data_IF_162302085036
#
_entry.id   IF_162302085036
#
_cell.length_a   1.000
_cell.length_b   1.000
_cell.length_c   1.000
_cell.angle_alpha   90.00
_cell.angle_beta   90.00
_cell.angle_gamma   90.00
#
_symmetry.space_group_name_H-M   'P 1'
#
loop_
_entity.id
_entity.type
_entity.pdbx_description
1 polymer ?
#
# COMPACT_ATOMS: atom_id res chain seq x y z
N UNK A 1 -21.60 65.50 -57.75
CA UNK A 1 -19.73 65.23 -57.35
C UNK A 1 -19.71 64.47 -55.80
N UNK A 2 -19.86 63.33 -56.07
CA UNK A 2 -19.93 62.49 -55.04
C UNK A 2 -18.51 61.33 -54.78
N UNK A 3 -17.31 61.63 -53.64
CA UNK A 3 -15.99 61.38 -53.82
C UNK A 3 -16.47 60.28 -52.64
N UNK A 4 -16.01 59.06 -53.30
CA UNK A 4 -15.72 57.83 -52.28
C UNK A 4 -14.74 57.98 -51.71
N UNK A 5 -14.45 57.66 -50.47
CA UNK A 5 -13.05 57.17 -49.95
C UNK A 5 -13.75 56.01 -49.10
N UNK A 6 -11.84 54.80 -49.90
CA UNK A 6 -12.28 53.86 -49.12
C UNK A 6 -11.16 53.87 -48.28
N UNK A 7 -11.11 53.49 -46.72
CA UNK A 7 -10.47 53.47 -46.03
C UNK A 7 -9.62 52.17 -45.69
N UNK A 8 -8.71 51.75 -45.46
CA UNK A 8 -8.48 50.29 -45.29
C UNK A 8 -8.56 49.89 -44.12
N UNK A 9 -8.99 48.64 -44.13
CA UNK A 9 -9.54 47.79 -42.51
C UNK A 9 -8.38 47.00 -42.13
N UNK A 10 -8.16 47.50 -40.92
CA UNK A 10 -6.94 47.16 -40.34
C UNK A 10 -7.33 45.37 -39.87
N UNK A 11 -6.81 44.79 -39.93
CA UNK A 11 -7.05 43.22 -39.22
C UNK A 11 -5.73 43.51 -37.93
N UNK A 12 -6.57 43.29 -36.92
CA UNK A 12 -6.29 43.09 -35.71
C UNK A 12 -6.17 41.52 -35.42
N UNK A 13 -4.61 41.05 -35.57
CA UNK A 13 -4.25 39.41 -35.52
C UNK A 13 -4.07 39.36 -33.81
N UNK A 14 -5.18 38.94 -33.02
CA UNK A 14 -5.15 38.76 -31.68
C UNK A 14 -4.32 37.55 -31.45
N UNK A 15 -3.42 37.75 -31.18
CA UNK A 15 -2.27 36.27 -30.13
C UNK A 15 -2.57 36.06 -29.07
N UNK A 16 -4.01 34.84 -29.39
CA UNK A 16 -4.31 33.97 -27.97
C UNK A 16 -2.78 33.55 -27.73
N UNK A 17 -2.24 34.11 -25.87
CA UNK A 17 -0.89 33.64 -26.19
C UNK A 17 -1.32 32.80 -25.10
N UNK A 18 -1.59 31.20 -25.34
CA UNK A 18 -1.80 30.21 -24.52
C UNK A 18 -0.86 29.80 -23.78
N UNK A 19 -1.09 30.29 -22.06
CA UNK A 19 -0.63 29.84 -21.01
C UNK A 19 -0.50 28.43 -20.46
N UNK A 20 0.41 27.99 -21.10
CA UNK A 20 0.36 26.54 -20.67
C UNK A 20 1.14 26.52 -19.24
N UNK A 21 0.23 26.28 -18.21
CA UNK A 21 0.52 26.61 -16.71
C UNK A 21 0.72 25.18 -16.56
N UNK A 22 1.85 24.74 -16.70
CA UNK A 22 2.64 23.63 -16.22
C UNK A 22 2.24 23.41 -14.67
N UNK A 23 1.34 22.53 -14.70
CA UNK A 23 1.09 22.13 -13.08
C UNK A 23 2.51 21.90 -12.36
N UNK A 24 2.87 22.62 -11.78
CA UNK A 24 3.86 22.16 -11.29
C UNK A 24 3.47 21.01 -9.95
N UNK A 25 3.45 19.65 -10.27
CA UNK A 25 3.26 18.68 -9.34
C UNK A 25 3.48 19.19 -7.59
N UNK A 26 2.99 19.19 -6.60
CA UNK A 26 3.26 19.47 -5.33
C UNK A 26 4.11 18.36 -4.98
N UNK A 27 5.40 18.62 -4.36
CA UNK A 27 5.85 17.75 -4.02
C UNK A 27 5.43 16.99 -2.85
N UNK A 28 5.71 16.00 -3.34
CA UNK A 28 5.13 14.64 -2.21
C UNK A 28 5.56 15.01 -0.99
N UNK A 29 4.58 14.78 0.06
CA UNK A 29 4.75 14.89 1.41
C UNK A 29 5.35 14.01 1.97
N UNK A 30 5.37 12.64 1.92
CA UNK A 30 5.78 11.39 2.33
C UNK A 30 6.82 10.59 2.06
N UNK A 31 7.96 9.92 2.21
CA UNK A 31 8.88 9.01 1.90
C UNK A 31 7.77 7.79 2.38
N UNK A 32 7.90 6.67 1.28
CA UNK A 32 7.51 5.42 1.62
C UNK A 32 8.38 4.12 1.02
N UNK A 33 8.24 2.86 2.01
CA UNK A 33 8.78 1.71 1.74
C UNK A 33 7.41 1.26 1.52
N UNK A 34 7.42 0.39 0.11
CA UNK A 34 6.52 -0.85 0.22
C UNK A 34 6.46 -2.55 0.26
N UNK A 35 6.53 -3.02 1.14
CA UNK A 35 7.02 -4.03 1.60
C UNK A 35 5.54 -5.03 1.17
N UNK A 36 5.33 -5.83 0.31
CA UNK A 36 4.26 -6.54 0.16
C UNK A 36 4.30 -8.14 -0.31
N UNK A 37 3.49 -9.00 -0.23
CA UNK A 37 3.71 -10.07 -0.84
C UNK A 37 3.03 -10.36 -2.06
N UNK A 38 3.92 -9.76 -3.26
CA UNK A 38 3.13 -9.79 -4.68
C UNK A 38 3.09 -10.58 -4.76
N UNK A 39 3.56 -12.07 -4.75
CA UNK A 39 3.52 -13.35 -5.25
C UNK A 39 2.07 -14.19 -4.77
N UNK A 40 1.47 -13.60 -3.44
CA UNK A 40 0.37 -14.46 -3.24
C UNK A 40 -1.10 -13.70 -3.80
N UNK A 41 -2.03 -12.69 -2.96
CA UNK A 41 -3.13 -12.32 -3.91
C UNK A 41 -2.79 -11.16 -4.14
N UNK A 42 -2.82 -10.58 -5.52
CA UNK A 42 -3.38 -9.64 -6.47
C UNK A 42 -3.83 -8.33 -5.90
N UNK A 43 -4.01 -7.97 -4.77
CA UNK A 43 -4.39 -6.86 -3.92
C UNK A 43 -3.44 -5.99 -3.73
N UNK A 44 -2.28 -7.46 -3.54
CA UNK A 44 -0.62 -5.87 -3.59
C UNK A 44 -0.40 -5.46 -4.77
N UNK A 45 -0.12 -6.18 -5.92
CA UNK A 45 -0.28 -5.47 -7.08
C UNK A 45 -1.31 -4.35 -6.92
N UNK A 46 -2.62 -3.96 -7.27
CA UNK A 46 -3.33 -3.02 -7.29
C UNK A 46 -3.12 -2.19 -5.86
N UNK A 47 -2.59 -2.54 -4.89
CA UNK A 47 -2.08 -1.59 -3.92
C UNK A 47 -0.96 -0.89 -4.45
N UNK A 48 0.21 -1.51 -4.80
CA UNK A 48 1.59 -0.97 -5.56
C UNK A 48 0.99 0.35 -7.07
N UNK A 49 0.13 0.03 -7.42
CA UNK A 49 -0.34 0.76 -8.88
C UNK A 49 -0.83 2.10 -8.06
N UNK A 50 -2.04 1.68 -7.15
CA UNK A 50 -2.45 3.20 -6.78
C UNK A 50 -1.29 3.95 -5.77
N UNK A 51 -0.72 3.25 -4.85
CA UNK A 51 0.56 4.00 -4.56
C UNK A 51 1.47 4.80 -5.22
N UNK A 52 1.85 4.77 -6.91
CA UNK A 52 2.80 4.85 -7.89
C UNK A 52 1.95 5.76 -8.36
N UNK A 53 0.53 5.75 -8.43
CA UNK A 53 -0.40 6.78 -8.95
C UNK A 53 -0.64 8.10 -8.12
N UNK A 54 -0.13 7.97 -6.60
CA UNK A 54 -0.30 8.80 -5.86
C UNK A 54 0.98 9.77 -5.39
N UNK A 55 0.25 11.01 -6.26
CA UNK A 55 1.71 12.23 -6.14
C UNK A 55 2.02 12.75 -4.85
N UNK A 56 0.91 12.36 -3.55
CA UNK A 56 1.42 12.79 -1.91
C UNK A 56 2.43 11.80 -1.44
N UNK A 57 3.17 10.58 -2.06
CA UNK A 57 4.03 10.12 -1.37
C UNK A 57 5.04 9.93 -2.52
N UNK A 58 6.09 9.80 -2.58
CA UNK A 58 7.06 9.50 -2.75
C UNK A 58 7.91 7.72 -3.02
N UNK A 59 7.66 6.95 -3.46
CA UNK A 59 8.00 5.47 -3.39
C UNK A 59 9.24 5.22 -3.40
N UNK A 60 10.04 4.95 -2.55
CA UNK A 60 11.58 4.98 -2.78
C UNK A 60 11.84 3.47 -2.73
N UNK A 61 11.18 2.72 -2.20
CA UNK A 61 11.45 1.60 -2.74
C UNK A 61 10.64 -0.05 -2.94
N UNK A 62 10.60 -1.05 -3.97
CA UNK A 62 9.62 -1.68 -3.56
C UNK A 62 10.46 -2.80 -2.68
N UNK A 63 9.49 -3.79 -1.94
CA UNK A 63 10.44 -4.81 -0.94
C UNK A 63 9.62 -6.10 -1.70
N UNK A 64 10.07 -6.95 -2.35
CA UNK A 64 9.25 -8.38 -2.72
C UNK A 64 9.45 -9.04 -1.50
N UNK A 65 8.05 -9.68 -0.74
CA UNK A 65 8.42 -10.15 0.50
C UNK A 65 7.64 -11.54 -0.11
N UNK A 66 8.30 -12.83 0.98
CA UNK A 66 7.44 -14.06 1.14
C UNK A 66 6.14 -13.77 1.57
N UNK A 67 5.04 -14.70 1.05
CA UNK A 67 3.79 -14.75 1.76
C UNK A 67 3.90 -16.57 2.49
N UNK A 68 2.64 -16.96 2.66
CA UNK A 68 2.26 -18.37 3.58
C UNK A 68 3.42 -19.02 2.93
N UNK A 69 4.25 -19.47 3.97
CA UNK A 69 4.85 -20.68 3.21
C UNK A 69 4.45 -21.80 2.63
N UNK A 70 3.25 -22.58 2.52
CA UNK A 70 2.58 -23.13 2.07
C UNK A 70 1.90 -22.81 0.83
N UNK A 71 2.58 -22.12 0.30
CA UNK A 71 1.78 -20.91 -1.15
C UNK A 71 0.26 -20.48 -1.31
N UNK A 72 0.66 -19.76 -2.29
CA UNK A 72 -1.04 -19.00 -2.71
C UNK A 72 -1.61 -19.74 -3.97
N UNK A 73 -2.73 -20.35 -4.09
CA UNK A 73 -3.24 -21.07 -4.73
C UNK A 73 -2.38 -21.70 -6.07
N UNK A 74 -0.97 -22.74 -5.44
CA UNK A 74 -0.03 -23.34 -5.86
C UNK A 74 1.10 -22.20 -6.89
N UNK A 75 1.08 -20.86 -6.09
CA UNK A 75 2.45 -20.33 -6.41
C UNK A 75 3.28 -20.03 -5.29
N UNK A 76 4.31 -20.60 -5.41
CA UNK A 76 5.66 -20.41 -4.37
C UNK A 76 5.35 -19.67 -3.48
N UNK A 77 5.35 -19.54 -1.98
CA UNK A 77 5.73 -18.59 -1.00
C UNK A 77 6.86 -17.86 -1.06
N UNK A 78 7.81 -17.94 -1.83
CA UNK A 78 9.21 -17.40 -1.58
C UNK A 78 9.29 -15.66 -1.89
N UNK A 79 10.37 -15.13 -1.52
CA UNK A 79 11.12 -13.93 -2.34
C UNK A 79 11.11 -13.94 -3.63
N UNK A 80 11.26 -15.17 -4.12
CA UNK A 80 11.96 -15.44 -5.50
C UNK A 80 10.77 -15.10 -6.51
N UNK A 81 9.84 -15.78 -6.44
CA UNK A 81 8.36 -15.41 -6.87
C UNK A 81 7.71 -14.41 -6.74
N UNK A 82 7.86 -13.91 -5.62
CA UNK A 82 6.96 -12.11 -5.64
C UNK A 82 8.30 -11.62 -6.72
N UNK A 83 9.39 -11.67 -6.64
CA UNK A 83 10.19 -10.86 -7.18
C UNK A 83 9.52 -10.48 -9.00
N UNK A 84 9.11 -11.72 -9.65
CA UNK A 84 8.45 -11.91 -10.39
C UNK A 84 7.48 -11.65 -11.36
N UNK A 85 6.91 -10.92 -10.07
CA UNK A 85 5.30 -10.15 -10.59
C UNK A 85 5.75 -9.06 -10.74
N UNK A 86 6.66 -8.12 -10.24
CA UNK A 86 6.87 -6.69 -10.84
C UNK A 86 7.29 -6.20 -12.13
N UNK A 87 8.50 -6.83 -12.53
CA UNK A 87 8.95 -6.51 -13.52
C UNK A 87 7.70 -6.29 -14.46
N UNK A 88 6.72 -7.26 -14.89
CA UNK A 88 5.88 -7.32 -16.11
C UNK A 88 4.66 -6.00 -15.51
N UNK A 89 4.41 -6.11 -14.36
CA UNK A 89 3.27 -5.07 -13.99
C UNK A 89 4.09 -3.43 -14.12
N UNK A 90 5.22 -2.99 -13.92
CA UNK A 90 6.63 -1.45 -14.12
C UNK A 90 6.66 -1.49 -15.40
N UNK A 91 6.21 -2.28 -15.93
CA UNK A 91 6.54 -2.41 -17.63
C UNK A 91 5.55 -1.72 -18.24
N UNK A 92 4.16 -2.06 -17.68
CA UNK A 92 2.94 -2.04 -18.01
C UNK A 92 2.03 -0.22 -17.53
N UNK A 93 3.35 -0.07 -16.75
CA UNK A 93 2.62 1.58 -16.76
C UNK A 93 3.30 2.66 -17.70
N UNK A 94 3.24 3.60 -17.45
CA UNK A 94 3.82 4.75 -18.40
C UNK A 94 4.98 5.16 -17.85
N UNK A 95 5.93 5.27 -18.78
CA UNK A 95 7.38 5.60 -18.63
C UNK A 95 7.28 7.11 -18.02
N UNK A 96 6.34 7.85 -17.21
CA UNK A 96 6.84 9.19 -16.90
C UNK A 96 6.60 8.84 -15.46
N UNK A 97 5.51 7.41 -15.27
CA UNK A 97 5.24 6.75 -13.81
C UNK A 97 7.07 6.23 -13.36
N UNK A 98 7.21 7.19 -12.43
CA UNK A 98 9.25 6.74 -11.83
C UNK A 98 9.18 5.17 -10.89
N UNK A 99 10.45 4.63 -11.72
CA UNK A 99 10.44 3.17 -11.17
C UNK A 99 11.80 3.16 -9.55
N UNK A 100 10.74 3.00 -8.67
CA UNK A 100 11.74 2.73 -7.33
C UNK A 100 12.71 1.67 -7.48
N UNK A 101 13.52 1.43 -6.29
CA UNK A 101 14.18 0.01 -6.20
C UNK A 101 13.43 -0.56 -5.98
N UNK A 102 13.86 -1.98 -6.39
CA UNK A 102 12.93 -3.29 -6.11
C UNK A 102 14.31 -4.35 -5.58
N UNK A 103 13.70 -4.84 -4.47
CA UNK A 103 14.71 -5.63 -3.27
C UNK A 103 14.17 -6.81 -2.46
N UNK A 104 14.60 -8.21 -2.74
CA UNK A 104 14.05 -9.58 -2.26
C UNK A 104 13.87 -8.88 -1.03
N UNK A 105 12.63 -9.13 -0.41
CA UNK A 105 12.40 -9.39 0.90
C UNK A 105 12.78 -10.11 1.93
N UNK A 106 13.48 -10.08 3.44
CA UNK A 106 13.75 -10.66 4.22
C UNK A 106 13.21 -11.95 4.14
N UNK A 107 14.42 -13.16 4.15
CA UNK A 107 13.98 -14.70 4.46
C UNK A 107 13.44 -15.07 5.97
N UNK A 108 13.04 -15.57 6.62
CA UNK A 108 12.68 -15.61 7.81
C UNK A 108 13.59 -16.59 8.60
N UNK A 109 14.14 -17.61 7.80
CA UNK A 109 15.47 -17.84 8.28
C UNK A 109 16.85 -17.45 8.58
N UNK A 110 16.95 -16.41 7.95
CA UNK A 110 17.96 -15.48 7.72
C UNK A 110 18.53 -14.70 9.15
N UNK A 111 20.25 -14.95 9.13
CA UNK A 111 20.42 -14.62 10.58
C UNK A 111 20.77 -12.72 10.40
N UNK A 112 21.42 -12.38 9.36
CA UNK A 112 21.49 -11.23 9.04
C UNK A 112 20.76 -10.48 8.53
N UNK A 113 20.89 -8.93 8.12
CA UNK A 113 19.88 -8.37 7.93
C UNK A 113 20.16 -8.28 6.42
N UNK A 114 19.00 -8.71 5.30
CA UNK A 114 19.75 -8.26 3.72
C UNK A 114 19.35 -6.82 3.19
N UNK A 115 19.64 -6.79 2.27
CA UNK A 115 19.59 -5.73 0.97
C UNK A 115 18.04 -4.68 1.74
N UNK A 116 17.34 -5.57 1.80
CA UNK A 116 15.55 -4.59 1.87
C UNK A 116 15.92 -4.03 3.42
N UNK A 117 16.20 -4.88 4.33
CA UNK A 117 16.42 -4.64 5.66
C UNK A 117 17.38 -3.48 6.23
N UNK A 118 18.58 -3.39 5.13
CA UNK A 118 19.47 -2.10 5.57
C UNK A 118 19.01 -1.03 4.88
N UNK A 119 18.39 -1.40 3.39
CA UNK A 119 17.85 -0.13 3.07
C UNK A 119 16.86 0.71 3.97
N UNK A 120 16.11 0.00 4.48
CA UNK A 120 15.26 0.74 5.70
C UNK A 120 15.97 1.02 6.65
N UNK A 121 16.95 1.18 7.12
CA UNK A 121 18.03 1.65 7.96
C UNK A 121 18.45 2.50 7.73
N UNK A 122 19.12 2.96 6.24
CA UNK A 122 19.37 3.63 5.26
C UNK A 122 18.53 4.80 5.56
N UNK A 123 16.79 4.70 4.97
CA UNK A 123 16.25 5.81 4.91
C UNK A 123 15.71 6.21 6.29
N UNK A 124 15.33 5.59 7.31
CA UNK A 124 15.59 5.86 8.86
C UNK A 124 16.10 6.79 9.31
N UNK A 125 17.34 6.75 8.76
CA UNK A 125 18.44 7.57 9.27
C UNK A 125 18.99 7.94 8.46
N UNK A 126 18.35 9.21 7.03
CA UNK A 126 18.87 9.47 6.41
C UNK A 126 18.53 11.15 6.85
N UNK A 127 19.60 12.12 6.83
CA UNK A 127 19.62 13.42 7.08
C UNK A 127 19.02 14.55 5.81
N UNK A 128 19.33 14.08 5.15
CA UNK A 128 19.01 14.91 3.96
C UNK A 128 17.55 15.11 3.75
N UNK A 129 16.71 14.39 3.71
CA UNK A 129 15.75 14.42 3.41
C UNK A 129 15.05 14.12 5.17
N UNK A 130 14.04 15.57 5.22
CA UNK A 130 13.20 15.50 6.71
C UNK A 130 11.76 15.05 6.70
N UNK A 131 11.28 14.65 5.60
CA UNK A 131 10.14 14.06 5.05
C UNK A 131 9.63 13.22 5.90
N UNK A 132 8.35 12.71 6.67
CA UNK A 132 8.04 11.69 7.46
C UNK A 132 8.41 10.04 6.51
N UNK A 133 9.13 9.08 6.68
CA UNK A 133 8.74 8.01 6.40
C UNK A 133 7.70 7.10 6.95
N UNK A 134 7.13 6.06 6.08
CA UNK A 134 6.31 5.13 6.17
C UNK A 134 6.93 4.00 5.86
N UNK A 135 6.64 2.95 6.17
CA UNK A 135 7.12 1.49 5.78
C UNK A 135 5.15 0.60 5.69
N UNK A 136 5.08 0.49 4.68
CA UNK A 136 3.82 0.21 3.94
C UNK A 136 4.03 -1.79 3.78
N UNK A 137 3.78 -2.45 4.85
CA UNK A 137 3.43 -3.91 4.80
C UNK A 137 2.48 -4.26 4.59
N UNK A 138 2.28 -4.69 3.65
CA UNK A 138 0.87 -5.69 3.15
C UNK A 138 1.32 -7.07 3.42
N UNK A 139 1.97 -7.51 3.73
CA UNK A 139 2.56 -8.79 3.85
C UNK A 139 3.21 -9.42 5.76
N UNK A 140 3.91 -10.49 5.94
CA UNK A 140 4.76 -10.72 7.05
C UNK A 140 5.88 -9.14 7.37
N UNK A 141 6.16 -9.37 8.93
CA UNK A 141 7.06 -8.19 9.54
C UNK A 141 8.27 -8.64 9.12
N UNK A 142 8.88 -9.50 8.18
CA UNK A 142 9.68 -10.29 8.42
C UNK A 142 10.90 -9.49 8.21
N UNK A 143 11.09 -8.67 7.21
CA UNK A 143 11.58 -7.73 6.77
C UNK A 143 12.04 -6.15 7.98
N UNK A 144 10.96 -5.91 8.08
CA UNK A 144 10.95 -4.73 9.42
C UNK A 144 11.80 -5.18 10.84
N UNK A 145 11.14 -6.84 11.06
CA UNK A 145 12.19 -7.58 12.32
C UNK A 145 13.43 -7.47 12.10
N UNK A 146 13.82 -7.87 10.85
CA UNK A 146 15.48 -7.73 10.44
C UNK A 146 15.58 -6.26 10.30
N UNK A 147 15.50 -5.31 9.83
CA UNK A 147 15.82 -4.04 10.25
C UNK A 147 16.37 -2.89 11.51
N UNK A 148 14.58 -3.72 12.26
CA UNK A 148 15.10 -3.69 13.69
C UNK A 148 15.73 -4.02 14.81
N UNK A 149 15.90 -5.36 14.62
CA UNK A 149 17.47 -5.96 15.33
C UNK A 149 18.91 -5.89 15.08
N UNK A 150 18.72 -5.35 13.70
CA UNK A 150 20.18 -4.49 13.38
C UNK A 150 20.47 -3.00 13.67
N UNK A 151 19.63 -2.76 13.70
CA UNK A 151 19.27 -1.10 13.92
C UNK A 151 18.55 -0.73 15.16
N UNK A 152 18.06 -1.02 16.07
CA UNK A 152 16.70 -0.45 16.99
C UNK A 152 16.38 0.83 17.05
N UNK A 153 17.41 1.76 16.75
CA UNK A 153 17.14 3.11 16.85
C UNK A 153 15.92 3.82 15.59
N UNK A 154 15.95 3.14 14.94
CA UNK A 154 15.20 3.52 13.72
C UNK A 154 13.57 3.40 14.31
N UNK A 155 13.22 2.85 15.50
CA UNK A 155 12.11 2.52 15.75
C UNK A 155 11.22 4.01 16.28
N UNK A 156 12.23 4.85 16.29
CA UNK A 156 11.50 6.45 16.59
C UNK A 156 11.11 7.15 15.30
N UNK A 157 12.07 6.83 14.33
CA UNK A 157 12.35 7.38 13.04
C UNK A 157 11.38 7.30 12.14
N UNK A 158 10.64 6.57 11.78
CA UNK A 158 9.11 5.78 10.58
C UNK A 158 8.31 5.50 11.61
N UNK A 159 6.83 5.43 10.69
CA UNK A 159 6.16 5.34 11.09
C UNK A 159 5.23 3.21 10.22
N UNK A 160 5.17 2.31 10.81
CA UNK A 160 4.86 1.09 10.04
C UNK A 160 3.18 1.25 10.02
N UNK A 161 2.71 1.22 8.82
CA UNK A 161 1.49 0.77 8.71
C UNK A 161 1.48 -0.69 8.16
N UNK A 162 0.53 -1.73 8.70
CA UNK A 162 0.61 -3.06 8.63
C UNK A 162 -0.73 -3.26 8.40
N UNK A 163 -0.83 -3.95 7.41
CA UNK A 163 -2.00 -4.94 7.12
C UNK A 163 -2.03 -6.34 7.88
N UNK A 164 -2.71 -6.39 9.09
CA UNK A 164 -2.39 -7.84 9.74
C UNK A 164 -2.81 -8.10 11.36
N UNK A 165 -2.96 -9.66 11.47
CA UNK A 165 -3.39 -9.48 12.74
C UNK A 165 -4.86 -9.48 12.67
N UNK A 166 -5.19 -10.66 13.25
CA UNK A 166 -6.77 -10.83 13.95
C UNK A 166 -7.36 -10.26 14.43
N UNK A 167 -8.88 -9.79 14.83
CA UNK A 167 -10.05 -9.42 14.98
C UNK A 167 -9.57 -8.50 16.41
N UNK A 168 -9.67 -7.07 17.31
CA UNK A 168 -10.02 -6.71 18.46
C UNK A 168 -11.42 -7.59 19.00
N UNK A 169 -10.58 -8.00 20.15
CA UNK A 169 -12.44 -9.25 20.39
C UNK A 169 -13.46 -8.20 21.09
N UNK A 170 -12.80 -6.62 21.66
CA UNK A 170 -14.10 -5.59 21.89
C UNK A 170 -14.48 -5.27 20.87
N UNK A 171 -13.87 -5.40 19.83
CA UNK A 171 -14.54 -4.48 18.39
C UNK A 171 -15.69 -5.01 17.18
N UNK A 172 -14.55 -6.51 17.08
CA UNK A 172 -14.98 -7.70 15.99
C UNK A 172 -15.10 -8.77 16.49
N UNK A 173 -15.97 -9.27 16.34
CA UNK A 173 -16.25 -10.92 16.46
C UNK A 173 -15.07 -11.43 14.95
N UNK A 174 -14.50 -12.91 14.97
CA UNK A 174 -13.70 -13.74 13.73
C UNK A 174 -15.07 -14.18 13.04
N UNK A 175 -14.42 -14.07 11.56
CA UNK A 175 -15.36 -14.40 10.43
C UNK A 175 -15.97 -16.21 11.03
N UNK A 176 -16.82 -16.69 10.32
CA UNK A 176 -17.53 -17.89 11.14
C UNK A 176 -16.15 -18.63 10.50
N UNK A 177 -16.05 -20.01 10.79
CA UNK A 177 -15.02 -20.98 10.53
C UNK A 177 -13.52 -20.61 10.59
N UNK A 178 -13.52 -19.48 10.96
CA UNK A 178 -11.64 -18.96 10.41
C UNK A 178 -11.11 -19.63 11.88
N UNK A 179 -9.89 -20.90 11.65
CA UNK A 179 -9.50 -21.28 12.38
C UNK A 179 -7.72 -20.74 11.68
N UNK A 180 -6.80 -21.05 13.48
CA UNK A 180 -5.42 -20.62 12.55
C UNK A 180 -5.02 -19.04 13.03
N UNK A 181 -4.09 -18.60 12.81
CA UNK A 181 -3.53 -17.43 12.50
C UNK A 181 -3.92 -16.60 11.20
N UNK A 182 -3.67 -14.94 11.42
CA UNK A 182 -4.36 -14.21 10.75
C UNK A 182 -3.08 -14.46 9.51
N UNK A 183 -3.64 -14.30 8.62
CA UNK A 183 -2.86 -14.65 6.85
C UNK A 183 -1.11 -14.06 7.37
N UNK A 184 -1.20 -12.79 7.58
CA UNK A 184 -0.06 -11.72 7.38
C UNK A 184 0.83 -12.13 8.46
N UNK A 185 0.40 -12.02 9.70
CA UNK A 185 0.84 -12.48 11.28
C UNK A 185 1.33 -14.12 10.76
N UNK A 186 0.31 -15.05 10.27
CA UNK A 186 1.22 -16.73 10.36
C UNK A 186 2.37 -16.28 9.27
N UNK A 187 2.53 -16.00 8.59
CA UNK A 187 3.69 -15.57 7.89
C UNK A 187 4.84 -15.91 8.52
N UNK A 188 5.10 -14.67 9.62
CA UNK A 188 6.37 -14.90 10.59
C UNK A 188 6.09 -14.15 11.99
N UNK A 189 5.32 -14.84 12.92
CA UNK A 189 4.81 -14.59 13.97
C UNK A 189 6.00 -14.21 14.94
N UNK A 190 7.40 -14.60 14.39
CA UNK A 190 8.25 -14.02 15.46
C UNK A 190 8.54 -12.82 15.23
N UNK A 191 8.36 -12.76 13.89
CA UNK A 191 9.23 -11.35 13.32
C UNK A 191 7.70 -10.26 13.66
N UNK A 192 6.66 -10.28 13.79
CA UNK A 192 5.67 -9.43 14.27
C UNK A 192 5.62 -9.26 15.19
N UNK A 193 5.91 -10.40 16.43
CA UNK A 193 6.15 -10.23 17.84
C UNK A 193 7.27 -9.04 18.29
N UNK A 194 8.71 -9.20 17.41
CA UNK A 194 9.64 -8.71 17.88
C UNK A 194 9.55 -7.14 17.26
N UNK A 195 8.96 -6.79 16.13
CA UNK A 195 8.33 -5.76 16.15
C UNK A 195 7.18 -4.80 16.85
N UNK A 196 6.63 -5.63 17.16
CA UNK A 196 5.14 -5.25 18.54
C UNK A 196 5.93 -5.12 19.89
N UNK A 197 7.68 -5.64 19.84
CA UNK A 197 7.85 -5.22 21.17
C UNK A 197 8.51 -4.27 21.40
N UNK A 198 8.78 -3.27 19.91
CA UNK A 198 9.63 -1.93 20.33
C UNK A 198 8.77 -0.74 20.52
N UNK A 199 9.19 -0.54 21.94
CA UNK A 199 8.31 0.16 22.62
C UNK A 199 8.12 1.73 21.59
N UNK A 200 8.76 2.51 21.45
CA UNK A 200 9.00 3.67 20.69
C UNK A 200 8.65 3.41 19.10
N UNK A 201 8.43 2.65 18.54
CA UNK A 201 8.16 2.34 17.22
C UNK A 201 6.54 3.00 16.78
N UNK A 202 6.01 3.93 16.26
CA UNK A 202 4.74 3.98 15.73
C UNK A 202 4.40 2.90 14.96
N UNK A 203 3.14 2.25 15.09
CA UNK A 203 2.49 1.26 14.23
C UNK A 203 1.02 1.60 14.44
N UNK A 204 0.55 2.13 12.99
CA UNK A 204 -1.12 1.52 12.43
C UNK A 204 -1.13 0.21 12.11
N UNK A 205 -2.10 -0.18 12.61
CA UNK A 205 -2.44 -1.80 12.62
C UNK A 205 -3.64 -1.89 11.60
N UNK A 206 -4.14 -2.21 10.60
CA UNK A 206 -4.93 -2.67 9.76
C UNK A 206 -5.30 -4.27 10.10
N UNK A 207 -6.15 -4.88 11.19
CA UNK A 207 -6.72 -5.96 11.49
C UNK A 207 -7.67 -7.03 10.22
N UNK A 208 -7.90 -7.83 10.43
CA UNK A 208 -8.55 -9.05 9.31
C UNK A 208 -9.85 -8.09 9.44
N UNK A 209 -10.85 -7.73 10.53
CA UNK A 209 -11.75 -7.03 10.39
C UNK A 209 -11.72 -5.66 9.55
N UNK A 210 -10.85 -4.91 9.72
CA UNK A 210 -11.00 -3.73 9.28
C UNK A 210 -9.98 -4.05 7.35
N UNK A 211 -9.16 -4.73 7.42
CA UNK A 211 -9.13 -4.96 5.27
C UNK A 211 -10.36 -5.51 4.79
N UNK A 212 -10.91 -6.34 5.41
CA UNK A 212 -11.91 -7.11 4.49
C UNK A 212 -13.19 -5.91 4.38
N UNK A 213 -13.45 -5.16 4.80
CA UNK A 213 -14.27 -4.30 4.46
C UNK A 213 -14.00 -3.38 3.10
N UNK A 214 -12.98 -3.63 2.83
CA UNK A 214 -12.17 -3.09 1.18
C UNK A 214 -12.99 -4.13 0.09
N UNK A 215 -14.30 -4.07 -0.02
CA UNK A 215 -14.94 -5.12 -0.93
C UNK A 215 -14.95 -4.00 -1.92
N UNK A 216 -14.51 -4.70 -3.00
CA UNK A 216 -14.57 -4.02 -4.44
C UNK A 216 -15.67 -5.00 -5.68
N UNK A 217 -16.82 -4.63 -5.79
CA UNK A 217 -17.26 -5.20 -7.00
C UNK A 217 -16.44 -5.73 -8.39
N UNK A 218 -16.57 -6.76 -8.72
CA UNK A 218 -15.84 -8.07 -9.82
C UNK A 218 -16.14 -6.81 -11.24
N UNK A 219 -17.37 -6.25 -11.36
CA UNK A 219 -18.14 -5.42 -12.09
C UNK A 219 -17.01 -4.22 -12.58
N UNK A 220 -16.94 -3.35 -11.45
CA UNK A 220 -16.02 -2.59 -11.35
C UNK A 220 -14.59 -2.33 -11.81
N UNK A 221 -14.01 -4.03 -11.06
CA UNK A 221 -13.01 -4.25 -12.03
C UNK A 221 -12.63 -4.77 -13.33
N UNK A 222 -13.44 -5.25 -13.53
CA UNK A 222 -13.97 -5.72 -15.33
C UNK A 222 -14.15 -4.68 -16.07
N UNK A 223 -14.52 -3.45 -15.72
CA UNK A 223 -14.60 -2.31 -16.45
C UNK A 223 -13.12 -1.70 -16.66
N UNK A 224 -12.33 -1.41 -15.92
CA UNK A 224 -11.07 -1.33 -15.83
C UNK A 224 -10.17 -1.63 -17.14
N UNK A 225 -9.75 -0.83 -18.33
CA UNK A 225 -8.88 -1.21 -19.18
C UNK A 225 -7.52 -0.44 -19.28
N UNK A 226 -7.51 -0.47 -18.39
CA UNK A 226 -5.47 -0.35 -18.29
C UNK A 226 -4.82 -1.60 -18.42
N UNK A 227 -3.47 -1.69 -19.04
CA UNK A 227 -2.84 -2.77 -19.13
C UNK A 227 -2.62 -3.55 -18.06
N UNK A 228 -1.91 -2.98 -16.79
CA UNK A 228 -1.92 -3.44 -15.84
C UNK A 228 -3.24 -3.81 -14.75
N UNK A 229 -4.54 -3.03 -15.35
CA UNK A 229 -5.65 -3.60 -14.54
C UNK A 229 -6.17 -4.53 -14.93
N UNK A 230 -6.24 -4.86 -16.77
CA UNK A 230 -6.81 -6.21 -17.33
C UNK A 230 -5.77 -7.69 -16.64
N UNK A 231 -4.50 -7.36 -16.52
CA UNK A 231 -3.72 -8.47 -16.21
C UNK A 231 -3.80 -8.82 -14.84
N UNK A 232 -4.22 -8.37 -13.78
CA UNK A 232 -4.49 -8.04 -12.77
C UNK A 232 -6.24 -8.50 -12.13
N UNK A 233 -6.64 -7.90 -13.04
CA UNK A 233 -8.34 -8.87 -13.03
C UNK A 233 -8.40 -10.36 -13.41
N UNK A 234 -7.70 -11.10 -14.53
CA UNK A 234 -7.44 -11.86 -15.27
C UNK A 234 -6.78 -12.79 -13.67
N UNK A 235 -6.10 -12.68 -13.14
CA UNK A 235 -5.24 -13.31 -11.58
C UNK A 235 -6.47 -13.34 -10.82
N UNK A 236 -7.59 -12.45 -10.54
CA UNK A 236 -8.69 -12.57 -9.53
C UNK A 236 -9.56 -13.55 -10.51
N UNK A 237 -9.92 -13.39 -11.70
CA UNK A 237 -10.83 -14.49 -12.51
C UNK A 237 -10.31 -16.08 -12.41
N UNK A 238 -8.92 -16.18 -12.33
CA UNK A 238 -8.35 -17.58 -11.97
C UNK A 238 -8.65 -18.20 -10.51
N UNK A 239 -8.66 -17.03 -9.47
CA UNK A 239 -8.63 -17.34 -8.23
C UNK A 239 -10.00 -17.60 -7.98
N UNK A 240 -11.35 -17.06 -8.70
CA UNK A 240 -12.50 -17.12 -8.65
C UNK A 240 -12.77 -18.59 -9.27
N UNK A 241 -11.95 -19.21 -10.43
CA UNK A 241 -12.47 -20.39 -11.31
C UNK A 241 -12.11 -21.32 -10.36
N UNK A 242 -10.61 -21.31 -9.56
CA UNK A 242 -10.48 -22.23 -8.33
C UNK A 242 -11.40 -22.16 -7.12
N UNK A 243 -12.08 -21.39 -6.61
CA UNK A 243 -12.53 -20.86 -5.60
C UNK A 243 -14.39 -21.80 -6.09
N UNK A 244 -14.48 -22.39 -7.45
CA UNK A 244 -15.89 -22.75 -7.85
C UNK A 244 -16.91 -22.20 -7.52
N UNK A 245 -17.08 -20.86 -7.17
CA UNK A 245 -18.59 -20.19 -7.09
C UNK A 245 -18.42 -19.90 -5.48
N UNK A 246 -17.46 -19.95 -4.87
CA UNK A 246 -17.65 -20.08 -3.37
C UNK A 246 -17.45 -18.08 -3.14
N UNK A 247 -16.48 -17.82 -4.29
CA UNK A 247 -16.14 -16.41 -3.88
C UNK A 247 -17.81 -16.03 -4.43
N UNK A 248 -18.12 -14.93 -3.55
CA UNK A 248 -19.08 -13.84 -4.58
C UNK A 248 -18.55 -12.80 -5.66
N UNK A 249 -19.45 -12.40 -6.08
CA UNK A 249 -19.70 -10.94 -6.95
C UNK A 249 -18.52 -9.51 -6.65
N UNK A 250 -17.66 -9.96 -5.73
CA UNK A 250 -16.66 -8.89 -4.76
C UNK A 250 -15.50 -9.77 -5.02
N UNK A 251 -14.30 -8.92 -4.65
CA UNK A 251 -13.12 -9.12 -4.28
C UNK A 251 -12.56 -8.37 -2.91
N UNK A 252 -11.77 -8.60 -2.34
CA UNK A 252 -11.48 -7.70 -1.41
C UNK A 252 -9.63 -7.27 -1.90
N UNK A 253 -9.86 -5.99 -1.72
CA UNK A 253 -8.74 -5.14 -1.92
C UNK A 253 -7.96 -5.04 -0.63
N UNK A 254 -7.33 -6.12 0.45
CA UNK A 254 -7.15 -5.72 1.47
C UNK A 254 -5.71 -5.06 1.71
N UNK A 255 -5.45 -4.53 0.57
CA UNK A 255 -3.76 -3.88 1.16
C UNK A 255 -4.03 -2.57 0.71
N UNK A 256 -4.96 -2.25 -0.24
CA UNK A 256 -5.28 -0.77 -0.35
C UNK A 256 -5.79 0.07 0.77
N UNK A 257 -5.60 -0.05 2.30
CA UNK A 257 -5.80 0.78 3.09
C UNK A 257 -4.31 1.18 3.43
N UNK A 258 -3.23 0.74 2.56
CA UNK A 258 -2.09 1.47 2.92
C UNK A 258 -1.88 2.52 2.51
N UNK A 259 -2.42 2.46 1.00
CA UNK A 259 -2.63 3.87 0.29
C UNK A 259 -3.74 5.05 1.09
N UNK A 260 -4.62 4.25 1.66
CA UNK A 260 -5.46 5.44 2.33
C UNK A 260 -4.96 6.24 3.31
N UNK A 261 -4.49 5.36 4.26
CA UNK A 261 -3.73 6.11 5.40
C UNK A 261 -2.18 6.82 5.15
N UNK A 262 -1.64 6.48 3.52
CA UNK A 262 -0.29 7.27 3.74
C UNK A 262 -0.59 8.20 2.58
N UNK A 263 -1.44 8.25 2.15
CA UNK A 263 -1.33 9.07 0.57
C UNK A 263 -2.28 9.68 0.72
N UNK A 264 -3.91 9.64 1.21
CA UNK A 264 -5.18 10.45 1.24
C UNK A 264 -5.13 10.93 2.11
N UNK A 265 -4.66 10.90 3.59
CA UNK A 265 -4.64 11.93 4.13
C UNK A 265 -4.61 13.14 4.80
N UNK A 266 -5.14 13.98 4.99
CA UNK A 266 -4.68 15.86 4.74
C UNK A 266 -3.53 15.78 5.63
N UNK A 267 -2.73 16.70 5.27
CA UNK A 267 -1.67 17.21 5.81
C UNK A 267 -2.20 18.40 7.25
N UNK A 268 -3.36 18.66 6.83
CA UNK A 268 -3.92 19.87 7.49
C UNK A 268 -4.09 19.47 8.64
N UNK A 269 -5.06 18.46 8.95
CA UNK A 269 -5.45 17.72 10.08
C UNK A 269 -4.51 16.48 10.40
N UNK A 270 -3.88 15.83 11.11
CA UNK A 270 -3.06 14.53 11.48
C UNK A 270 -4.28 13.58 10.98
N UNK A 271 -5.09 14.10 11.79
CA UNK A 271 -6.36 13.00 12.11
C UNK A 271 -7.56 12.97 10.96
N UNK A 272 -7.40 13.89 10.10
CA UNK A 272 -8.48 14.45 8.93
C UNK A 272 -9.27 13.07 8.22
N UNK A 273 -8.84 12.08 8.01
CA UNK A 273 -9.17 10.71 7.79
C UNK A 273 -10.33 10.33 8.71
N UNK A 274 -11.32 9.93 7.59
CA UNK A 274 -12.60 10.02 8.08
C UNK A 274 -12.39 7.87 8.39
N UNK A 275 -11.50 7.62 8.59
CA UNK A 275 -11.42 6.18 9.19
C UNK A 275 -10.75 6.31 10.40
N UNK A 276 -11.56 5.42 11.35
CA UNK A 276 -11.53 5.52 12.97
C UNK A 276 -10.77 4.40 13.51
N UNK A 277 -9.91 4.94 14.11
CA UNK A 277 -8.62 4.12 15.20
C UNK A 277 -9.21 3.92 16.90
N UNK A 278 -8.83 3.48 17.40
CA UNK A 278 -8.64 3.07 18.80
C UNK A 278 -7.15 3.30 19.07
N UNK A 279 -6.46 3.09 20.50
CA UNK A 279 -5.56 3.15 20.59
C UNK A 279 -4.98 1.70 21.36
N UNK A 280 -4.16 1.20 21.20
CA UNK A 280 -4.04 -0.33 22.17
C UNK A 280 -2.60 -0.23 22.59
N UNK A 281 -2.56 -0.83 23.75
CA UNK A 281 -1.37 -1.18 24.29
C UNK A 281 -0.76 -2.95 23.86
N UNK A 282 -0.88 -3.06 22.45
CA UNK A 282 -0.36 -4.22 21.95
C UNK A 282 1.17 -4.54 22.42
N UNK A 283 1.99 -5.41 22.59
CA UNK A 283 3.51 -5.77 22.65
C UNK A 283 3.59 -6.98 21.78
N UNK A 284 2.33 -7.66 21.50
CA UNK A 284 2.84 -9.14 20.49
C UNK A 284 1.55 -10.16 20.28
N UNK A 285 1.36 -10.81 19.85
CA UNK A 285 0.07 -11.79 19.66
C UNK A 285 0.87 -13.12 20.31
N UNK A 286 -0.23 -13.84 20.74
CA UNK A 286 -0.07 -15.40 21.50
C UNK A 286 -0.34 -16.30 20.26
N UNK A 287 -0.14 -17.61 20.56
CA UNK A 287 -0.25 -18.41 19.59
C UNK A 287 -1.82 -18.50 18.58
N UNK A 288 -2.93 -17.99 19.28
CA UNK A 288 -3.83 -17.77 18.24
C UNK A 288 -4.32 -16.33 17.75
N UNK A 289 -3.06 -15.65 17.30
CA UNK A 289 -3.37 -14.26 16.56
C UNK A 289 -3.95 -13.63 18.12
N UNK A 290 -4.17 -13.57 19.25
CA UNK A 290 -4.93 -12.58 20.20
C UNK A 290 -3.93 -11.54 20.61
N UNK A 291 -4.37 -10.33 20.37
CA UNK A 291 -3.11 -9.18 20.85
C UNK A 291 -2.50 -9.36 22.34
N UNK A 292 -1.42 -9.53 22.94
CA UNK A 292 -0.91 -9.54 24.21
C UNK A 292 -0.77 -8.13 24.36
N UNK A 293 -1.28 -7.38 25.37
CA UNK A 293 -1.26 -5.99 26.11
C UNK A 293 -0.36 -6.04 26.69
N UNK A 294 0.37 -5.14 26.99
CA UNK A 294 1.56 -4.40 28.16
C UNK A 294 1.37 -2.97 27.73
N UNK A 295 2.37 -2.40 28.97
CA UNK A 295 1.78 -1.05 29.05
C UNK A 295 3.57 -0.52 27.68
N UNK A 296 3.19 0.39 26.84
CA UNK A 296 4.20 0.90 25.69
C UNK A 296 4.06 2.54 25.62
N UNK A 297 5.14 2.70 25.53
CA UNK A 297 5.42 4.22 25.34
C UNK A 297 4.66 5.29 24.09
N UNK A 298 4.65 4.10 23.19
CA UNK A 298 4.06 4.87 21.63
C UNK A 298 3.22 3.87 21.60
N UNK A 299 1.75 4.31 21.63
CA UNK A 299 0.32 3.07 21.93
C UNK A 299 0.45 3.00 20.23
N UNK A 300 -0.25 1.25 20.03
CA UNK A 300 -0.55 1.00 18.22
C UNK A 300 -1.91 1.83 18.00
N UNK A 301 -2.07 2.32 16.76
CA UNK A 301 -3.19 3.11 16.02
C UNK A 301 -3.97 1.47 15.93
N UNK A 302 -5.23 1.01 16.47
CA UNK A 302 -5.70 0.05 15.64
C UNK A 302 -7.05 0.20 14.72
N UNK A 303 -6.97 0.56 13.65
CA UNK A 303 -7.77 0.76 12.50
C UNK A 303 -9.01 -0.19 12.61
N UNK A 304 -10.34 0.01 12.93
CA UNK A 304 -11.48 -0.77 13.13
C UNK A 304 -12.10 -0.32 11.96
N UNK A 305 -12.73 0.97 11.75
CA UNK A 305 -13.30 1.64 10.43
C UNK A 305 -12.44 2.43 9.27
N UNK A 306 -12.36 1.72 7.96
CA UNK A 306 -11.86 2.66 7.41
C UNK A 306 -12.75 3.39 6.18
N UNK A 307 -12.34 4.76 5.58
CA UNK A 307 -13.06 5.36 4.28
C UNK A 307 -12.94 4.73 3.41
N UNK A 308 -13.53 3.71 2.68
CA UNK A 308 -13.54 2.32 1.93
C UNK A 308 -14.13 3.46 0.83
N UNK A 309 -14.88 4.32 1.03
CA UNK A 309 -15.67 4.97 0.20
C UNK A 309 -14.35 5.72 -0.89
N UNK A 310 -14.21 6.81 -0.16
CA UNK A 310 -12.50 7.68 -0.60
C UNK A 310 -12.04 7.11 -1.37
N UNK A 311 -11.02 5.42 -0.37
CA UNK A 311 -10.31 5.33 -0.79
C UNK A 311 -10.59 4.45 -2.47
N UNK A 312 -11.54 3.95 -2.80
CA UNK A 312 -11.70 3.20 -3.66
C UNK A 312 -12.58 4.30 -4.81
N UNK A 313 -12.78 5.74 -5.07
CA UNK A 313 -13.12 6.50 -5.58
C UNK A 313 -11.80 6.85 -6.26
N UNK A 314 -11.13 7.58 -5.04
CA UNK A 314 -9.64 7.34 -5.62
C UNK A 314 -8.51 6.77 -6.34
N UNK A 315 -8.86 5.48 -6.43
CA UNK A 315 -7.96 4.35 -6.84
C UNK A 315 -9.23 4.18 -8.19
N UNK A 316 -10.14 3.94 -8.18
CA UNK A 316 -11.18 4.02 -10.02
C UNK A 316 -10.54 5.72 -10.54
N UNK A 317 -10.70 6.52 -10.12
CA UNK A 317 -10.37 8.03 -10.61
C UNK A 317 -8.91 7.91 -11.13
N UNK A 318 -8.15 7.49 -10.68
CA UNK A 318 -6.56 7.22 -10.90
C UNK A 318 -6.48 6.20 -12.13
N UNK A 319 -7.09 4.83 -11.63
CA UNK A 319 -6.94 3.83 -13.24
C UNK A 319 -7.45 4.34 -14.20
N UNK A 320 -8.48 5.08 -14.05
CA UNK A 320 -9.25 5.56 -15.31
C UNK A 320 -8.25 6.78 -16.20
N UNK A 321 -7.62 7.52 -15.33
CA UNK A 321 -6.65 8.16 -15.93
C UNK A 321 -5.90 8.01 -16.81
N UNK A 322 -4.68 6.75 -15.77
CA UNK A 322 -3.90 5.64 -16.57
C UNK A 322 -4.48 5.59 -17.88
N UNK A 323 -5.16 4.81 -17.83
CA UNK A 323 -6.15 4.31 -19.39
C UNK A 323 -6.02 5.54 -20.52
N UNK A 324 -6.36 6.94 -20.02
CA UNK A 324 -6.66 7.83 -20.88
C UNK A 324 -5.16 8.38 -21.74
N UNK A 325 -4.15 7.63 -20.75
CA UNK A 325 -2.37 8.17 -21.10
C UNK A 325 -1.75 6.56 -21.77
N UNK A 326 -2.94 5.64 -21.79
CA UNK A 326 -2.15 4.67 -22.68
C UNK A 326 -2.76 4.83 -24.27
#
# INVERSE_FOLDING_TARGET
MIKSGTGPLKWAVLLASLFICSAVADPARYRVLVDNDFGGDPDGLYQLVHQLLSSATEVRAIIASQHYPTGFYGAPGDTAYSLTRLPPLLASLPAAIKRPKIFPGQASNATEAGPAATFIIQEALREDDTRPLFVLAGAGLTTMAAALRQQPDIANRLTLIWIGGAEDPALAMPPPGVQGLEYNLGIDPAAANLVFSQQNLAIWQVPRNAYRQTLVSNAELAALQSRPAVDMWRQIQTIQQKEQGRLGETYALGDSPLVLLSALQSGWQPDASSSHYVLRQTVGFDAMSKPVEAKRVTPVRLYHQLDTRLMLADFFAKMRRLEASD
#
